data_IF_096575562092
#
_entry.id   IF_096575562092
#
_cell.length_a   1.000
_cell.length_b   1.000
_cell.length_c   1.000
_cell.angle_alpha   90.00
_cell.angle_beta   90.00
_cell.angle_gamma   90.00
#
_symmetry.space_group_name_H-M   'P 1'
#
loop_
_entity.id
_entity.type
_entity.pdbx_description
1 polymer ?
#
# COMPACT_ATOMS: atom_id res chain seq x y z
N UNK A 1 -23.27 12.84 -6.86
CA UNK A 1 -23.91 12.44 -6.01
C UNK A 1 -23.88 10.73 -6.44
N UNK A 2 -23.77 10.34 -5.17
CA UNK A 2 -23.49 8.41 -5.40
C UNK A 2 -24.91 8.29 -5.19
N UNK A 3 -25.10 7.15 -5.49
CA UNK A 3 -26.61 6.85 -5.89
C UNK A 3 -26.92 5.84 -4.54
N UNK A 4 -28.08 5.39 -4.42
CA UNK A 4 -28.48 4.95 -2.85
C UNK A 4 -28.38 3.61 -2.95
N UNK A 5 -27.08 3.27 -3.88
CA UNK A 5 -26.61 1.60 -3.77
C UNK A 5 -24.95 1.44 -3.69
N UNK A 6 -24.57 2.73 -3.63
CA UNK A 6 -22.94 2.55 -2.96
C UNK A 6 -22.55 2.31 -1.43
N UNK A 7 -22.30 1.15 -1.32
CA UNK A 7 -21.77 0.56 0.16
C UNK A 7 -20.41 0.75 0.39
N UNK A 8 -19.66 0.94 1.28
CA UNK A 8 -18.18 1.45 1.58
C UNK A 8 -17.88 0.35 3.03
N UNK A 9 -17.05 -0.48 3.22
CA UNK A 9 -16.51 -1.23 4.41
C UNK A 9 -14.86 -0.23 4.31
N UNK A 10 -14.80 0.02 5.90
CA UNK A 10 -13.93 0.81 6.29
C UNK A 10 -13.23 -0.07 7.48
N UNK A 11 -12.17 -0.81 7.50
CA UNK A 11 -11.00 -1.63 8.19
C UNK A 11 -9.89 -0.94 8.94
N UNK A 12 -9.66 -1.09 9.70
CA UNK A 12 -8.10 -0.52 10.22
C UNK A 12 -7.35 -1.67 11.20
N UNK A 13 -6.46 -2.43 9.70
CA UNK A 13 -5.92 -3.41 10.17
C UNK A 13 -5.03 -3.33 11.55
N UNK A 14 -4.15 -2.66 11.09
CA UNK A 14 -3.42 -2.43 12.48
C UNK A 14 -3.49 -0.21 13.33
N UNK A 15 -3.60 -0.89 14.70
CA UNK A 15 -4.04 0.31 15.47
C UNK A 15 -3.23 1.41 15.23
N UNK A 16 -2.30 0.79 15.61
CA UNK A 16 -0.96 1.88 15.65
C UNK A 16 -0.03 2.44 14.68
N UNK A 17 -1.10 2.08 13.40
CA UNK A 17 -0.17 2.83 12.08
C UNK A 17 -1.51 3.60 11.34
N UNK A 18 -2.47 4.00 12.25
CA UNK A 18 -3.47 4.74 11.99
C UNK A 18 -4.31 5.34 10.55
N UNK A 19 -3.76 4.08 9.56
CA UNK A 19 -4.20 3.95 8.59
C UNK A 19 -5.55 3.03 8.34
N UNK A 20 -6.47 3.26 6.91
CA UNK A 20 -7.63 2.14 7.11
C UNK A 20 -7.66 2.01 5.53
N UNK A 21 -8.38 0.68 5.75
CA UNK A 21 -8.34 -0.06 4.16
C UNK A 21 -10.06 0.46 4.12
N UNK A 22 -10.16 1.13 3.02
CA UNK A 22 -11.63 1.15 2.10
C UNK A 22 -11.91 0.40 1.15
N UNK A 23 -13.43 -0.22 1.33
CA UNK A 23 -14.11 -1.34 0.17
C UNK A 23 -14.69 -1.39 0.01
N UNK A 24 -15.47 -1.41 -1.84
CA UNK A 24 -16.71 -1.24 -1.71
C UNK A 24 -17.00 -2.62 -1.76
N UNK A 25 -18.68 -2.23 -1.66
CA UNK A 25 -19.16 -4.07 -0.92
C UNK A 25 -19.84 -4.27 -2.17
N UNK A 26 -20.77 -3.21 -2.59
CA UNK A 26 -21.62 -2.96 -3.59
C UNK A 26 -20.89 -3.00 -4.85
N UNK A 27 -21.57 -3.98 -6.07
CA UNK A 27 -20.43 -4.53 -7.44
C UNK A 27 -19.95 -3.36 -7.74
N UNK A 28 -20.18 -1.69 -7.92
CA UNK A 28 -19.49 -1.13 -7.87
C UNK A 28 -17.59 -0.87 -7.84
N UNK A 29 -16.93 -0.39 -8.51
CA UNK A 29 -15.70 0.00 -7.99
C UNK A 29 -14.79 1.22 -8.04
N UNK A 30 -14.25 1.79 -7.28
CA UNK A 30 -13.53 2.83 -7.44
C UNK A 30 -12.73 2.63 -8.80
N UNK A 31 -12.84 4.32 -8.61
CA UNK A 31 -11.78 5.05 -10.30
C UNK A 31 -10.78 3.87 -10.36
N UNK A 32 -10.53 4.58 -11.90
CA UNK A 32 -9.53 3.58 -12.91
C UNK A 32 -9.24 1.98 -12.44
N UNK A 33 -10.56 1.69 -11.90
CA UNK A 33 -10.49 -0.40 -11.54
C UNK A 33 -9.58 -0.77 -10.69
N UNK A 34 -9.34 0.22 -9.79
CA UNK A 34 -8.76 -0.09 -8.43
C UNK A 34 -9.63 -1.61 -7.60
N UNK A 35 -9.15 -2.42 -7.15
CA UNK A 35 -9.37 -3.69 -6.26
C UNK A 35 -10.03 -2.58 -4.79
N UNK A 36 -9.06 -2.01 -4.54
CA UNK A 36 -9.38 -0.99 -3.31
C UNK A 36 -8.47 0.50 -2.57
N UNK A 37 -8.93 0.37 -1.94
CA UNK A 37 -8.55 2.21 -1.48
C UNK A 37 -7.53 2.03 -0.14
N UNK A 38 -6.50 2.55 0.31
CA UNK A 38 -6.14 2.80 1.14
C UNK A 38 -5.82 4.53 1.76
N UNK A 39 -6.83 4.87 3.07
CA UNK A 39 -6.02 5.85 3.45
C UNK A 39 -5.25 5.92 4.39
N UNK A 40 -3.82 6.31 4.08
CA UNK A 40 -2.73 6.51 4.87
C UNK A 40 -2.42 7.68 5.83
N UNK A 41 -1.92 7.28 7.16
CA UNK A 41 -1.91 8.22 8.14
C UNK A 41 -0.44 8.36 8.48
N UNK A 42 -0.04 7.40 8.93
CA UNK A 42 1.58 7.29 9.43
C UNK A 42 2.24 5.78 9.05
N UNK A 43 1.69 4.65 8.95
CA UNK A 43 2.46 3.62 8.54
C UNK A 43 1.68 2.77 7.63
N UNK A 44 1.96 2.09 6.19
CA UNK A 44 0.96 1.37 5.78
C UNK A 44 1.93 0.17 5.30
N UNK A 45 1.56 -1.67 5.88
CA UNK A 45 2.23 -2.95 5.87
C UNK A 45 1.52 -3.45 4.60
N UNK A 46 2.58 -3.72 3.74
CA UNK A 46 2.20 -5.03 3.51
C UNK A 46 3.27 -6.51 3.17
N UNK A 47 2.29 -7.53 2.86
CA UNK A 47 3.65 -8.51 3.23
C UNK A 47 2.87 -9.57 3.93
N UNK A 48 3.42 -10.21 4.28
CA UNK A 48 2.77 -11.57 5.08
C UNK A 48 2.43 -11.69 6.25
N UNK A 49 2.09 -10.37 7.06
CA UNK A 49 1.77 -10.52 8.71
C UNK A 49 -0.21 -10.30 8.32
N UNK A 50 -0.25 -11.29 9.12
CA UNK A 50 -2.13 -11.08 9.53
C UNK A 50 -3.03 -9.20 9.25
N UNK A 51 -1.65 -8.79 10.20
CA UNK A 51 -1.59 -7.38 10.27
C UNK A 51 -1.19 -6.49 8.89
N UNK A 52 -1.17 -6.97 7.94
CA UNK A 52 -0.86 -6.46 6.77
C UNK A 52 -1.98 -5.42 6.71
N UNK A 53 -1.84 -4.24 6.08
CA UNK A 53 -2.91 -3.70 5.36
C UNK A 53 -3.25 -4.35 3.87
N UNK A 54 -1.69 -4.97 3.16
CA UNK A 54 -2.33 -5.99 2.15
C UNK A 54 -1.49 -6.99 2.28
N UNK A 55 -2.35 -8.08 2.65
CA UNK A 55 -2.11 -9.19 3.16
C UNK A 55 -2.02 -10.42 2.08
N UNK A 56 -0.70 -10.70 2.00
CA UNK A 56 0.37 -11.29 1.07
C UNK A 56 1.05 -12.76 1.66
N UNK A 57 0.75 -13.61 2.40
CA UNK A 57 1.27 -14.27 3.09
C UNK A 57 2.38 -15.18 2.48
N UNK A 58 2.63 -15.70 0.92
CA UNK A 58 3.59 -16.02 0.33
C UNK A 58 4.67 -14.71 0.49
N UNK A 59 4.77 -13.73 0.14
CA UNK A 59 5.98 -13.14 0.21
C UNK A 59 6.73 -13.29 1.62
N UNK A 60 7.70 -12.83 0.42
CA UNK A 60 9.22 -13.57 1.90
C UNK A 60 9.56 -12.16 2.33
N UNK A 61 9.13 -11.30 2.32
CA UNK A 61 9.68 -9.99 3.30
C UNK A 61 8.12 -9.23 3.48
N UNK A 62 8.06 -8.12 4.34
CA UNK A 62 7.19 -6.93 4.51
C UNK A 62 7.55 -5.54 4.05
N UNK A 63 6.78 -4.97 3.46
CA UNK A 63 7.25 -3.58 2.72
C UNK A 63 6.57 -2.93 3.54
N UNK A 64 7.32 -2.27 4.36
CA UNK A 64 6.40 -0.57 4.88
C UNK A 64 6.29 0.87 3.91
N UNK A 65 4.93 1.05 3.74
CA UNK A 65 5.33 2.30 2.96
C UNK A 65 4.89 3.17 4.18
N UNK A 66 5.62 4.47 4.62
CA UNK A 66 5.58 5.59 5.60
C UNK A 66 4.82 6.52 4.90
N UNK A 67 4.79 7.84 5.83
CA UNK A 67 4.61 9.29 5.64
C UNK A 67 6.12 10.12 6.55
N UNK A 68 6.46 11.20 5.81
CA UNK A 68 7.31 12.02 6.80
C UNK A 68 6.72 12.93 6.19
N UNK A 69 6.06 13.66 6.50
CA UNK A 69 5.59 15.02 6.29
C UNK A 69 4.20 14.98 5.56
N UNK A 70 4.51 15.69 3.92
CA UNK A 70 3.86 15.17 2.93
C UNK A 70 4.23 14.23 1.80
N UNK A 71 5.67 13.42 2.00
CA UNK A 71 6.23 12.59 1.26
C UNK A 71 6.29 11.68 1.65
N UNK A 72 6.02 10.31 0.58
CA UNK A 72 5.66 8.58 1.05
C UNK A 72 7.07 8.32 1.22
N UNK A 73 7.18 7.45 2.03
CA UNK A 73 8.65 6.32 2.03
C UNK A 73 8.44 5.38 1.57
N UNK A 74 9.19 4.11 1.62
CA UNK A 74 8.97 2.92 1.41
C UNK A 74 10.44 2.32 2.22
N UNK A 75 10.62 1.66 2.99
CA UNK A 75 11.42 0.67 3.44
C UNK A 75 10.79 -0.84 3.83
N UNK A 76 12.07 -2.01 3.84
CA UNK A 76 11.99 -3.09 3.18
C UNK A 76 12.73 -4.10 3.81
N UNK A 77 12.71 -5.94 3.76
CA UNK A 77 13.59 -6.62 3.98
C UNK A 77 14.81 -6.65 2.80
N UNK A 78 15.40 -7.12 2.79
CA UNK A 78 16.87 -7.87 2.06
C UNK A 78 16.16 -7.91 0.79
N UNK A 79 15.52 -8.98 0.31
CA UNK A 79 14.77 -9.20 -0.43
C UNK A 79 14.22 -8.62 -1.61
N UNK A 80 13.90 -7.20 -1.00
CA UNK A 80 13.27 -5.70 -1.69
C UNK A 80 14.13 -5.38 -2.45
N UNK A 81 13.58 -4.94 -3.76
CA UNK A 81 14.63 -3.94 -4.55
C UNK A 81 13.69 -2.07 -5.12
N UNK A 82 14.76 -1.53 -5.08
CA UNK A 82 13.93 0.01 -5.78
C UNK A 82 14.50 0.32 -6.74
N UNK A 83 13.70 0.50 -7.86
CA UNK A 83 14.51 0.48 -9.32
C UNK A 83 15.60 -0.25 -9.78
N UNK A 84 15.78 -1.39 -9.05
CA UNK A 84 16.84 -2.73 -9.45
C UNK A 84 17.68 -2.43 -8.44
N UNK A 85 18.09 -1.53 -7.25
CA UNK A 85 19.20 -1.79 -6.49
C UNK A 85 18.67 -2.19 -4.93
N UNK A 86 19.19 -2.77 -3.77
CA UNK A 86 19.06 -3.44 -2.38
C UNK A 86 18.18 -2.15 -1.77
N UNK A 87 17.23 -2.59 -1.39
CA UNK A 87 16.60 -1.48 -0.19
C UNK A 87 16.92 -1.82 1.10
N UNK A 88 18.78 -1.15 1.15
CA UNK A 88 19.14 -1.01 2.26
C UNK A 88 19.09 0.55 3.37
N UNK A 89 18.22 1.13 2.93
CA UNK A 89 17.45 2.24 4.04
C UNK A 89 16.46 2.42 3.27
N UNK A 90 15.52 3.58 4.20
CA UNK A 90 14.28 4.39 3.74
C UNK A 90 14.42 5.06 2.62
N UNK A 91 13.57 5.11 1.48
CA UNK A 91 13.77 5.82 0.32
C UNK A 91 12.19 7.03 -0.21
N UNK A 92 12.55 7.87 -0.65
CA UNK A 92 11.58 8.96 -0.80
C UNK A 92 10.89 8.13 -1.87
N UNK A 93 10.31 7.88 -2.15
CA UNK A 93 9.06 7.18 -2.91
C UNK A 93 8.76 8.58 -4.36
N UNK A 94 9.30 8.49 -5.70
CA UNK A 94 9.00 9.25 -6.74
C UNK A 94 8.00 8.64 -7.60
N UNK A 95 7.40 9.37 -8.37
CA UNK A 95 6.48 9.01 -9.23
C UNK A 95 7.66 8.27 -10.50
N UNK A 96 6.97 6.49 -10.74
CA UNK A 96 7.95 6.23 -11.68
C UNK A 96 9.11 5.19 -11.51
N UNK A 97 8.91 4.92 -9.68
CA UNK A 97 9.44 3.98 -8.79
C UNK A 97 9.08 2.66 -9.16
N UNK A 98 9.80 1.80 -8.94
CA UNK A 98 9.16 0.72 -9.46
C UNK A 98 9.57 -0.18 -8.04
N UNK A 99 9.10 -0.79 -6.84
CA UNK A 99 9.39 -1.81 -6.01
C UNK A 99 9.45 -3.08 -6.40
N UNK A 100 10.30 -4.16 -6.13
CA UNK A 100 10.16 -5.37 -6.82
C UNK A 100 11.20 -6.54 -5.93
N UNK A 101 10.08 -7.88 -5.91
CA UNK A 101 10.76 -8.72 -4.98
C UNK A 101 10.68 -10.30 -6.11
N UNK A 102 10.70 -11.34 -5.14
CA UNK A 102 10.30 -12.60 -5.95
C UNK A 102 9.31 -12.54 -6.96
N UNK A 103 8.17 -12.40 -6.01
CA UNK A 103 6.58 -12.41 -6.61
C UNK A 103 6.34 -10.84 -6.51
N UNK A 104 6.33 -10.20 -6.30
CA UNK A 104 5.95 -8.90 -6.59
C UNK A 104 6.76 -8.00 -7.45
N UNK A 105 5.43 -6.88 -7.96
CA UNK A 105 6.07 -5.68 -8.65
C UNK A 105 4.92 -4.52 -8.13
N UNK A 106 5.53 -3.53 -7.41
CA UNK A 106 4.57 -2.15 -7.77
C UNK A 106 5.42 -1.10 -8.10
N UNK A 107 4.57 -0.44 -8.86
CA UNK A 107 4.99 0.40 -10.17
C UNK A 107 4.39 2.03 -9.21
N UNK A 108 5.19 2.82 -8.44
CA UNK A 108 4.53 4.12 -7.94
C UNK A 108 4.33 5.39 -8.92
N UNK A 109 3.15 5.60 -9.21
CA UNK A 109 2.15 6.86 -9.86
C UNK A 109 1.91 7.75 -8.64
N UNK A 110 2.47 9.05 -8.77
CA UNK A 110 1.44 9.96 -7.86
C UNK A 110 1.45 11.05 -9.19
N UNK A 111 -0.23 11.55 -8.63
CA UNK A 111 -0.86 11.91 -9.24
C UNK A 111 -0.92 13.54 -8.16
N UNK A 112 -0.32 14.45 -8.93
CA UNK A 112 -0.34 16.13 -8.64
C UNK A 112 -1.38 17.06 -8.75
#
# INVERSE_FOLDING_TARGET
>A
LLGDDVELRLEVPNQLSRSARLTCTSGHRFVDSSDGTILVKDHLFLGPSAGAHIHCPTWPAQLVLFLRGRELYCQGGDTLRINSEAMNAAHALQHGDVISGQDLRIRVEIES
#
